data_IF_971875348833
#
_entry.id   IF_971875348833
#
_cell.length_a   1.000
_cell.length_b   1.000
_cell.length_c   1.000
_cell.angle_alpha   90.00
_cell.angle_beta   90.00
_cell.angle_gamma   90.00
#
_symmetry.space_group_name_H-M   'P 1'
#
loop_
_entity.id
_entity.type
_entity.pdbx_description
1 polymer ?
#
# COMPACT_ATOMS: atom_id res chain seq x y z
N UNK A 1 27.33 10.86 9.15
CA UNK A 1 27.19 10.13 8.38
C UNK A 1 26.25 9.53 6.65
N UNK A 2 25.05 9.73 7.62
CA UNK A 2 23.78 9.27 6.87
C UNK A 2 23.41 10.53 5.53
N UNK A 3 23.12 11.42 6.21
CA UNK A 3 22.69 12.45 5.51
C UNK A 3 23.80 13.00 4.11
N UNK A 4 25.22 13.19 4.38
CA UNK A 4 25.97 13.44 3.28
C UNK A 4 26.08 12.54 1.77
N UNK A 5 25.81 11.24 2.39
CA UNK A 5 26.11 9.89 1.47
C UNK A 5 24.65 10.17 0.72
N UNK A 6 23.23 10.27 1.49
CA UNK A 6 22.24 10.40 1.07
C UNK A 6 22.02 11.82 -0.11
N UNK A 7 22.86 12.78 0.22
CA UNK A 7 22.72 13.76 -0.65
C UNK A 7 24.16 13.26 -1.85
N UNK A 8 25.06 13.06 -2.10
CA UNK A 8 25.99 12.45 -2.80
C UNK A 8 25.40 11.23 -3.88
N UNK A 9 24.71 10.64 -3.70
CA UNK A 9 23.70 9.29 -4.34
C UNK A 9 22.15 9.60 -5.03
N UNK A 10 21.60 11.05 -4.72
CA UNK A 10 20.76 12.06 -5.38
C UNK A 10 21.76 12.50 -6.56
N UNK A 11 22.84 13.05 -6.32
CA UNK A 11 23.26 13.87 -7.03
C UNK A 11 24.29 12.99 -8.33
N UNK A 12 24.67 11.81 -8.42
CA UNK A 12 24.98 10.93 -8.89
C UNK A 12 23.86 10.32 -9.84
N UNK A 13 22.69 9.77 -9.04
CA UNK A 13 21.58 10.05 -10.14
C UNK A 13 20.75 10.95 -10.68
N UNK A 14 20.64 12.28 -10.50
CA UNK A 14 20.26 13.22 -11.02
C UNK A 14 21.47 13.42 -12.68
N UNK A 15 22.95 13.64 -12.04
CA UNK A 15 23.79 13.15 -13.56
C UNK A 15 23.77 12.45 -13.92
N UNK A 16 22.96 11.22 -13.77
CA UNK A 16 23.37 9.58 -14.90
C UNK A 16 22.15 10.02 -15.59
N UNK A 17 20.62 10.51 -15.01
CA UNK A 17 19.46 10.93 -16.14
C UNK A 17 19.83 11.78 -16.83
N UNK A 18 20.66 12.64 -16.41
CA UNK A 18 20.81 13.75 -17.13
C UNK A 18 21.88 13.45 -18.63
N UNK A 19 23.05 12.64 -18.07
CA UNK A 19 23.78 11.78 -18.99
C UNK A 19 22.79 11.25 -20.21
N UNK A 20 22.54 10.02 -19.50
CA UNK A 20 21.22 9.47 -21.01
C UNK A 20 20.23 10.33 -21.43
N UNK A 21 19.80 11.25 -20.90
CA UNK A 21 18.81 11.80 -21.69
C UNK A 21 19.62 12.72 -22.92
N UNK A 22 20.59 13.21 -22.63
CA UNK A 22 21.55 13.83 -23.73
C UNK A 22 22.06 13.19 -24.49
N UNK A 23 22.29 11.61 -23.88
CA UNK A 23 22.49 10.76 -25.44
C UNK A 23 21.77 10.10 -26.24
N UNK A 24 20.43 10.38 -25.78
CA UNK A 24 19.39 10.24 -26.54
C UNK A 24 18.32 11.31 -26.99
N UNK A 25 19.91 12.39 -27.20
CA UNK A 25 19.10 13.57 -27.88
C UNK A 25 18.40 14.45 -27.43
N UNK A 26 17.26 14.22 -26.57
CA UNK A 26 15.86 14.75 -26.27
C UNK A 26 15.95 15.48 -25.07
N UNK A 27 15.45 16.75 -25.03
CA UNK A 27 15.02 18.10 -23.66
C UNK A 27 14.43 17.81 -22.44
N UNK A 28 14.51 18.55 -21.75
CA UNK A 28 14.23 17.88 -20.28
C UNK A 28 12.47 17.99 -20.62
N UNK A 29 12.25 18.67 -21.28
CA UNK A 29 10.28 19.45 -22.00
C UNK A 29 9.73 18.10 -22.38
N UNK A 30 10.74 17.33 -23.12
CA UNK A 30 10.61 15.84 -24.28
C UNK A 30 10.55 14.68 -23.05
N UNK A 31 11.21 14.93 -22.36
CA UNK A 31 11.23 13.87 -21.08
C UNK A 31 10.33 13.64 -20.16
N UNK A 32 10.17 15.47 -19.96
CA UNK A 32 8.65 15.28 -18.84
C UNK A 32 7.62 14.97 -19.37
N UNK A 33 7.46 15.20 -20.81
CA UNK A 33 6.19 14.94 -21.49
C UNK A 33 6.08 13.16 -21.76
N UNK A 34 6.93 12.51 -21.99
CA UNK A 34 7.53 11.40 -22.14
C UNK A 34 7.05 10.24 -21.03
N UNK A 35 7.14 11.02 -19.63
CA UNK A 35 6.49 10.51 -18.27
C UNK A 35 5.29 11.10 -17.71
N UNK A 36 4.73 11.99 -18.38
CA UNK A 36 3.73 12.69 -18.35
C UNK A 36 4.04 13.01 -16.33
N UNK A 37 5.02 14.41 -16.74
CA UNK A 37 5.66 15.52 -14.96
C UNK A 37 5.48 16.58 -15.77
N UNK A 38 5.80 17.32 -15.07
CA UNK A 38 6.27 18.91 -15.12
C UNK A 38 7.79 18.41 -15.53
N UNK A 39 8.55 19.67 -16.25
CA UNK A 39 9.78 19.64 -16.80
C UNK A 39 10.61 20.33 -15.95
N UNK A 40 9.66 21.37 -14.88
CA UNK A 40 10.13 21.66 -13.23
C UNK A 40 10.79 19.95 -12.23
N UNK A 41 10.19 19.08 -12.15
CA UNK A 41 9.95 17.76 -11.91
C UNK A 41 11.41 17.35 -12.35
N UNK A 42 11.65 16.82 -13.63
CA UNK A 42 12.68 16.62 -14.04
C UNK A 42 14.35 17.15 -13.72
N UNK A 43 14.00 18.55 -13.82
CA UNK A 43 14.85 19.78 -13.40
C UNK A 43 15.48 19.66 -11.94
N UNK A 44 14.26 19.33 -10.98
CA UNK A 44 14.69 18.83 -9.44
C UNK A 44 15.61 17.79 -9.52
N UNK A 45 15.26 16.52 -10.36
CA UNK A 45 15.41 15.21 -10.16
C UNK A 45 17.06 15.21 -10.80
N UNK A 46 17.23 15.50 -12.09
CA UNK A 46 18.71 16.14 -12.59
C UNK A 46 20.09 16.97 -12.03
N UNK A 47 19.35 17.86 -11.15
CA UNK A 47 20.04 18.85 -9.69
C UNK A 47 20.29 17.73 -8.69
N UNK A 48 19.73 16.79 -8.25
CA UNK A 48 20.06 16.08 -7.00
C UNK A 48 19.02 16.92 -6.14
N UNK A 49 17.95 17.71 -6.05
CA UNK A 49 17.35 18.22 -5.12
C UNK A 49 15.81 17.65 -4.75
N UNK A 50 15.76 16.70 -5.54
CA UNK A 50 14.44 15.71 -5.25
C UNK A 50 14.95 14.06 -5.86
N UNK A 51 14.80 13.81 -4.84
CA UNK A 51 14.55 12.01 -5.28
C UNK A 51 13.38 11.80 -5.79
N UNK A 52 13.31 10.91 -7.25
CA UNK A 52 12.37 10.30 -7.77
C UNK A 52 11.88 9.46 -7.26
N UNK A 53 10.24 9.17 -7.10
CA UNK A 53 9.74 7.67 -6.61
C UNK A 53 9.86 6.30 -7.44
N UNK A 54 9.72 5.47 -7.21
CA UNK A 54 9.93 3.76 -7.97
C UNK A 54 9.40 4.40 -9.21
N UNK A 55 8.03 4.74 -8.97
CA UNK A 55 7.46 5.02 -10.56
C UNK A 55 8.06 5.64 -11.76
N UNK A 56 8.22 6.98 -11.08
CA UNK A 56 8.89 7.67 -11.87
C UNK A 56 10.92 7.47 -12.67
N UNK A 57 11.41 6.23 -11.50
CA UNK A 57 12.33 5.58 -12.07
C UNK A 57 11.66 4.66 -13.39
N UNK A 58 11.09 4.48 -12.97
CA UNK A 58 10.12 2.87 -14.32
C UNK A 58 10.37 3.46 -15.11
N UNK A 59 9.36 4.85 -15.48
CA UNK A 59 9.03 5.50 -16.19
C UNK A 59 9.99 6.29 -17.44
N UNK A 60 10.75 6.82 -16.52
CA UNK A 60 12.34 7.24 -16.62
C UNK A 60 13.21 6.58 -17.38
N UNK A 61 13.27 4.95 -16.69
CA UNK A 61 13.64 4.10 -17.75
C UNK A 61 13.43 3.66 -18.56
N UNK A 62 12.10 3.77 -18.81
CA UNK A 62 11.35 3.14 -20.44
C UNK A 62 11.60 4.85 -21.50
N UNK A 63 11.30 5.75 -20.86
CA UNK A 63 11.36 6.69 -22.52
C UNK A 63 12.67 6.93 -22.61
N UNK A 64 13.52 6.52 -21.23
CA UNK A 64 15.54 6.32 -21.93
C UNK A 64 15.98 5.26 -22.41
N UNK A 65 14.61 4.19 -22.82
CA UNK A 65 14.55 2.84 -23.11
C UNK A 65 16.24 2.42 -22.10
N UNK A 66 16.44 2.19 -21.37
CA UNK A 66 17.42 1.77 -20.87
C UNK A 66 16.64 0.98 -19.59
N UNK A 67 17.22 -0.61 -18.93
CA UNK A 67 16.63 -0.79 -17.89
C UNK A 67 17.25 -0.25 -16.62
N UNK A 68 16.39 -0.56 -15.78
CA UNK A 68 16.22 0.28 -14.20
C UNK A 68 17.72 -0.05 -13.30
N UNK A 69 18.24 -1.18 -13.71
CA UNK A 69 19.56 -1.26 -13.20
C UNK A 69 20.84 -0.65 -13.53
N UNK A 70 20.71 -0.34 -14.77
CA UNK A 70 21.32 0.20 -15.99
C UNK A 70 21.46 1.83 -15.43
N UNK A 71 20.46 2.41 -15.55
CA UNK A 71 19.36 3.75 -14.75
C UNK A 71 20.57 4.09 -13.14
N UNK A 72 20.30 2.96 -12.87
CA UNK A 72 20.43 2.78 -11.12
C UNK A 72 22.50 2.56 -11.28
N UNK A 73 22.64 2.92 -11.87
CA UNK A 73 23.96 2.13 -11.73
C UNK A 73 25.29 3.51 -11.15
N UNK A 74 25.20 4.04 -10.09
CA UNK A 74 25.46 5.04 -9.65
C UNK A 74 26.33 4.93 -8.38
N UNK A 75 27.48 4.22 -8.58
CA UNK A 75 28.64 4.04 -7.68
C UNK A 75 29.55 5.26 -7.09
N UNK A 76 29.14 5.54 -6.01
CA UNK A 76 30.64 6.76 -5.41
C UNK A 76 31.43 6.15 -5.79
N UNK A 77 32.26 6.97 -6.14
CA UNK A 77 33.77 6.78 -5.99
C UNK A 77 34.39 6.39 -4.75
N UNK A 78 34.22 5.60 -4.37
CA UNK A 78 34.86 5.09 -3.01
C UNK A 78 35.55 3.77 -3.75
N UNK A 79 36.54 3.21 -3.60
CA UNK A 79 37.21 2.23 -3.51
C UNK A 79 36.49 1.00 -3.67
N UNK A 80 35.81 0.55 -4.01
CA UNK A 80 35.16 -1.33 -4.54
C UNK A 80 35.83 -1.47 -4.93
N UNK A 81 37.47 -2.43 -4.38
CA UNK A 81 38.19 -2.90 -5.10
C UNK A 81 37.38 -4.52 -5.40
N UNK A 82 38.00 -4.54 -6.35
CA UNK A 82 37.74 -5.93 -7.87
C UNK A 82 37.41 -7.10 -6.84
N UNK A 83 37.80 -7.17 -5.67
CA UNK A 83 37.79 -8.36 -4.94
C UNK A 83 36.23 -8.93 -5.08
N UNK A 84 35.37 -8.64 -4.71
CA UNK A 84 33.77 -8.80 -4.46
C UNK A 84 33.35 -10.10 -5.29
N UNK A 85 33.73 -10.48 -5.76
CA UNK A 85 32.94 -11.66 -7.17
C UNK A 85 33.96 -12.68 -6.73
N UNK A 86 35.41 -12.68 -6.47
CA UNK A 86 36.07 -13.81 -6.31
C UNK A 86 35.80 -14.70 -5.18
N UNK A 87 35.26 -14.25 -4.15
CA UNK A 87 35.04 -14.73 -2.64
C UNK A 87 33.54 -15.11 -2.68
N UNK A 88 32.74 -14.87 -3.92
CA UNK A 88 31.12 -16.01 -3.60
C UNK A 88 31.12 -16.81 -4.02
N UNK A 89 32.25 -17.91 -3.51
CA UNK A 89 32.32 -18.78 -3.78
C UNK A 89 32.41 -19.51 -2.04
N UNK A 90 31.32 -18.90 -1.15
CA UNK A 90 31.28 -19.53 0.31
C UNK A 90 30.44 -20.74 0.46
N UNK A 91 30.90 -21.73 1.10
CA UNK A 91 29.99 -22.69 1.05
C UNK A 91 28.31 -22.19 1.80
N UNK A 92 27.97 -23.06 1.06
CA UNK A 92 25.96 -22.81 1.58
C UNK A 92 26.07 -22.90 3.37
N UNK A 93 26.34 -21.97 4.39
CA UNK A 93 25.93 -22.01 5.53
C UNK A 93 25.01 -21.87 5.91
N UNK A 94 24.33 -22.54 6.20
CA UNK A 94 22.89 -22.36 6.60
C UNK A 94 22.48 -21.31 7.65
N UNK A 95 22.10 -20.21 7.82
CA UNK A 95 21.89 -19.43 8.73
C UNK A 95 21.96 -20.32 10.20
N UNK A 96 23.34 -20.01 11.21
CA UNK A 96 23.46 -20.56 12.49
C UNK A 96 21.98 -19.63 12.61
N UNK A 97 21.30 -20.88 13.42
CA UNK A 97 19.96 -20.48 14.83
C UNK A 97 20.73 -19.30 15.25
N UNK A 98 20.13 -17.98 15.19
CA UNK A 98 20.71 -16.89 15.68
C UNK A 98 20.02 -17.49 17.52
N UNK A 99 21.25 -18.33 17.95
CA UNK A 99 21.40 -18.94 19.77
C UNK A 99 20.53 -17.19 20.34
N UNK A 100 19.13 -17.73 20.82
CA UNK A 100 18.34 -16.84 21.46
C UNK A 100 19.35 -16.19 22.66
N UNK A 101 19.24 -14.92 22.46
CA UNK A 101 20.20 -14.19 23.67
C UNK A 101 20.33 -14.76 25.05
N UNK A 102 20.72 -14.81 25.66
CA UNK A 102 21.34 -16.15 26.49
C UNK A 102 20.82 -15.44 27.89
N UNK A 103 20.71 -14.19 27.47
CA UNK A 103 20.13 -13.07 28.75
C UNK A 103 19.01 -12.25 28.51
N UNK A 104 17.69 -12.21 28.93
CA UNK A 104 16.79 -11.57 28.74
C UNK A 104 16.75 -9.73 29.47
N UNK A 105 16.49 -8.65 28.30
CA UNK A 105 16.69 -7.45 29.47
C UNK A 105 15.55 -7.21 30.89
N UNK A 106 16.20 -7.39 32.07
CA UNK A 106 15.87 -7.89 33.14
C UNK A 106 15.01 -6.25 33.31
N UNK A 107 13.71 -6.02 33.12
CA UNK A 107 12.95 -4.43 33.81
C UNK A 107 12.56 -4.97 35.37
N UNK A 108 12.87 -4.75 36.00
CA UNK A 108 12.50 -4.48 37.38
C UNK A 108 11.37 -5.66 38.06
N UNK A 109 11.77 -6.48 38.67
CA UNK A 109 11.20 -7.50 39.86
C UNK A 109 9.56 -8.14 39.20
N UNK A 110 9.34 -9.02 38.74
CA UNK A 110 8.08 -9.70 38.45
C UNK A 110 7.54 -9.69 36.81
N UNK A 111 8.11 -9.20 35.93
CA UNK A 111 7.97 -8.96 34.68
C UNK A 111 8.42 -10.64 33.97
N UNK A 112 7.34 -11.40 33.32
CA UNK A 112 7.76 -12.19 32.98
C UNK A 112 8.53 -11.62 31.15
N UNK A 113 9.90 -12.90 31.00
CA UNK A 113 10.20 -11.97 29.88
C UNK A 113 9.77 -11.48 29.07
N UNK A 114 10.20 -10.97 28.06
CA UNK A 114 9.28 -10.01 26.89
C UNK A 114 9.53 -11.62 25.42
N UNK A 115 10.16 -12.57 25.50
CA UNK A 115 10.37 -13.92 24.86
C UNK A 115 8.95 -14.94 25.22
N UNK A 116 8.72 -14.96 27.18
CA UNK A 116 7.49 -15.71 27.23
C UNK A 116 6.29 -15.02 27.09
N UNK A 117 6.55 -13.55 26.87
CA UNK A 117 4.83 -12.41 26.54
C UNK A 117 4.47 -12.77 25.12
N UNK A 118 5.47 -12.53 24.11
CA UNK A 118 5.72 -13.09 23.12
C UNK A 118 5.04 -14.64 22.73
N UNK A 119 5.61 -15.30 23.23
CA UNK A 119 5.13 -16.64 23.01
C UNK A 119 3.83 -17.22 23.51
N UNK A 120 3.52 -16.25 24.43
CA UNK A 120 2.04 -16.47 25.29
C UNK A 120 1.21 -15.36 23.79
N UNK A 121 1.51 -14.36 23.49
CA UNK A 121 0.30 -13.41 22.64
C UNK A 121 0.75 -14.61 21.45
N UNK A 122 1.63 -15.04 20.98
CA UNK A 122 1.80 -16.12 19.50
C UNK A 122 0.36 -17.17 19.93
N UNK A 123 0.51 -18.08 20.80
CA UNK A 123 -0.90 -18.74 20.76
C UNK A 123 -1.87 -18.24 20.08
N UNK A 124 -2.72 -16.83 20.64
CA UNK A 124 -3.44 -16.08 20.08
C UNK A 124 -3.98 -15.62 18.69
N UNK A 125 -2.63 -15.52 18.59
CA UNK A 125 -2.39 -14.84 16.88
C UNK A 125 -2.25 -16.33 16.12
N UNK A 126 -1.75 -16.91 16.29
CA UNK A 126 -1.79 -18.74 15.73
C UNK A 126 -3.42 -18.88 15.18
N UNK A 127 -4.06 -18.87 16.55
CA UNK A 127 -5.53 -19.11 16.26
C UNK A 127 -6.23 -18.13 15.60
N UNK A 128 -6.18 -17.05 15.89
CA UNK A 128 -6.81 -16.35 14.70
C UNK A 128 -6.18 -16.28 13.18
N UNK A 129 -5.23 -16.42 12.82
CA UNK A 129 -4.65 -16.70 11.79
C UNK A 129 -4.91 -17.86 10.95
N UNK A 130 -5.37 -19.32 12.18
CA UNK A 130 -6.10 -20.36 11.73
C UNK A 130 -7.53 -19.53 11.01
N UNK A 131 -8.35 -19.32 11.84
CA UNK A 131 -9.58 -18.63 11.76
C UNK A 131 -10.10 -17.75 10.73
N UNK A 132 -8.57 -16.95 10.29
CA UNK A 132 -8.44 -16.00 9.25
C UNK A 132 -8.45 -17.03 7.83
N UNK A 133 -7.62 -17.83 7.94
CA UNK A 133 -7.87 -18.65 6.66
C UNK A 133 -8.86 -19.34 6.36
N UNK A 134 -9.77 -19.74 7.46
CA UNK A 134 -11.21 -20.56 6.67
C UNK A 134 -11.89 -19.26 6.29
N UNK A 135 -11.52 -17.92 6.38
CA UNK A 135 -12.23 -16.77 5.87
C UNK A 135 -11.49 -16.42 4.07
N UNK A 136 -10.63 -17.17 4.07
CA UNK A 136 -10.11 -16.83 2.77
C UNK A 136 -8.37 -15.32 2.73
N UNK A 137 -8.11 -15.45 4.18
CA UNK A 137 -7.48 -14.39 4.54
C UNK A 137 -5.67 -15.00 5.23
N UNK A 138 -5.15 -14.82 3.92
CA UNK A 138 -3.90 -15.71 3.88
C UNK A 138 -2.83 -14.77 4.89
N UNK A 139 -3.20 -13.92 5.38
CA UNK A 139 -2.21 -13.14 6.52
C UNK A 139 -2.68 -12.63 7.30
N UNK A 140 -3.12 -12.18 8.53
CA UNK A 140 -3.73 -11.30 9.28
C UNK A 140 -2.87 -9.79 9.68
N UNK A 141 -1.49 -10.18 9.11
CA UNK A 141 -0.90 -8.83 9.24
C UNK A 141 -0.61 -8.03 7.80
N UNK A 142 -0.87 -8.53 7.24
CA UNK A 142 -0.81 -7.97 5.84
C UNK A 142 -2.03 -7.19 5.41
N UNK A 143 -2.50 -5.95 4.66
CA UNK A 143 -3.05 -5.42 4.16
C UNK A 143 -4.69 -5.28 4.63
N UNK A 144 -3.83 -5.04 6.42
CA UNK A 144 -5.33 -4.78 7.11
C UNK A 144 -5.85 -6.33 7.72
N UNK A 145 -5.56 -7.53 6.66
CA UNK A 145 -6.25 -8.53 7.38
C UNK A 145 -7.05 -8.86 7.98
N UNK A 146 -6.67 -9.06 9.70
CA UNK A 146 -6.65 -9.15 10.83
C UNK A 146 -8.08 -8.16 11.15
N UNK A 147 -7.94 -6.99 10.32
CA UNK A 147 -9.19 -6.45 10.93
C UNK A 147 -10.06 -6.38 9.84
N UNK A 148 -9.88 -6.81 8.82
CA UNK A 148 -11.34 -7.39 7.76
C UNK A 148 -11.67 -8.55 8.16
N UNK A 149 -11.19 -9.56 8.96
CA UNK A 149 -11.65 -10.62 9.62
C UNK A 149 -12.84 -10.20 10.65
N UNK A 150 -12.28 -9.35 11.32
CA UNK A 150 -13.36 -9.03 12.74
C UNK A 150 -14.70 -8.74 12.00
N UNK A 151 -14.85 -8.09 10.76
CA UNK A 151 -15.99 -7.11 9.71
C UNK A 151 -17.04 -8.14 9.66
N UNK A 152 -16.08 -9.38 8.66
CA UNK A 152 -16.77 -10.37 7.70
C UNK A 152 -17.13 -11.45 8.94
N UNK A 153 -16.57 -11.72 10.07
CA UNK A 153 -17.35 -12.36 11.38
C UNK A 153 -18.83 -11.48 11.99
N UNK A 154 -18.18 -10.22 12.34
CA UNK A 154 -19.62 -9.58 12.77
C UNK A 154 -20.74 -9.29 11.77
N UNK A 155 -20.53 -8.95 10.48
CA UNK A 155 -21.64 -8.90 9.52
C UNK A 155 -22.00 -10.14 9.13
N UNK A 156 -21.26 -11.69 9.57
CA UNK A 156 -21.75 -13.05 8.69
C UNK A 156 -21.56 -13.02 7.59
N UNK A 157 -20.24 -12.05 7.14
CA UNK A 157 -19.89 -12.67 5.67
C UNK A 157 -19.03 -13.02 5.15
N UNK A 158 -18.45 -13.40 3.91
CA UNK A 158 -17.32 -13.85 3.29
C UNK A 158 -16.75 -13.26 2.19
N UNK A 159 -15.75 -13.51 1.92
CA UNK A 159 -14.68 -13.13 0.55
C UNK A 159 -15.31 -13.09 0.07
N UNK A 160 -15.47 -12.37 -1.28
CA UNK A 160 -16.28 -13.14 -2.76
C UNK A 160 -14.75 -14.23 -3.34
N UNK A 161 -15.44 -15.49 -4.28
CA UNK A 161 -14.19 -16.20 -4.60
C UNK A 161 -14.00 -15.53 -5.97
N UNK A 162 -13.05 -14.67 -5.92
CA UNK A 162 -11.77 -14.47 -7.91
C UNK A 162 -11.43 -13.15 -7.25
N UNK A 163 -10.40 -12.76 -7.77
CA UNK A 163 -9.77 -11.50 -8.14
C UNK A 163 -10.41 -10.32 -8.58
N UNK A 164 -11.26 -10.37 -9.26
CA UNK A 164 -12.16 -9.64 -10.14
C UNK A 164 -13.69 -8.98 -9.44
N UNK A 165 -14.13 -9.73 -8.34
CA UNK A 165 -15.00 -9.72 -7.74
C UNK A 165 -15.40 -8.69 -6.70
N UNK A 166 -16.86 -8.37 -6.37
CA UNK A 166 -16.57 -7.36 -5.31
C UNK A 166 -15.76 -7.79 -3.80
N UNK A 167 -15.47 -7.10 -3.00
CA UNK A 167 -15.20 -7.37 -1.29
C UNK A 167 -15.86 -8.73 -1.06
N UNK A 168 -17.01 -8.65 -0.51
CA UNK A 168 -17.78 -9.72 0.24
C UNK A 168 -18.82 -10.04 -0.20
N UNK A 169 -19.31 -11.20 0.27
CA UNK A 169 -20.40 -11.99 0.07
C UNK A 169 -21.34 -12.56 1.40
N UNK A 170 -22.43 -12.38 1.36
CA UNK A 170 -23.50 -13.14 2.28
C UNK A 170 -24.33 -14.25 1.60
N UNK A 171 -24.67 -14.90 2.62
CA UNK A 171 -25.03 -16.41 2.52
C UNK A 171 -26.72 -16.71 1.30
N UNK A 172 -26.75 -15.86 0.76
CA UNK A 172 -27.67 -15.03 -0.65
C UNK A 172 -27.10 -14.93 -1.73
N UNK A 173 -25.28 -15.03 -1.48
CA UNK A 173 -25.05 -14.55 -2.62
C UNK A 173 -25.20 -13.22 -3.14
N UNK A 174 -25.43 -12.16 -2.05
CA UNK A 174 -25.50 -11.14 -2.60
C UNK A 174 -23.86 -10.45 -2.50
N UNK A 175 -23.60 -9.58 -3.12
CA UNK A 175 -22.37 -8.68 -2.88
C UNK A 175 -22.00 -7.68 -2.22
N UNK A 176 -21.11 -6.72 -1.42
CA UNK A 176 -21.08 -6.30 -1.03
C UNK A 176 -19.90 -5.53 -1.55
N UNK A 177 -19.42 -4.53 -1.08
CA UNK A 177 -18.01 -2.84 -0.79
C UNK A 177 -17.54 -3.32 0.80
N UNK A 178 -16.37 -3.50 0.75
CA UNK A 178 -15.86 -3.37 2.17
C UNK A 178 -14.46 -2.86 2.13
N UNK A 179 -14.77 -1.35 3.14
CA UNK A 179 -13.76 -0.14 3.29
C UNK A 179 -13.39 -0.28 4.58
N UNK A 180 -12.62 -0.32 5.04
CA UNK A 180 -11.32 -0.08 6.26
C UNK A 180 -10.60 1.24 6.46
N UNK A 181 -11.08 2.17 7.73
CA UNK A 181 -10.44 3.18 8.33
C UNK A 181 -9.85 3.26 9.45
N UNK A 182 -8.84 3.86 9.42
CA UNK A 182 -7.72 4.19 10.96
C UNK A 182 -7.99 5.95 10.98
N UNK A 183 -9.02 5.86 11.94
CA UNK A 183 -9.64 7.09 12.40
C UNK A 183 -8.14 8.17 12.69
N UNK A 184 -6.97 7.29 13.57
CA UNK A 184 -5.98 8.19 13.66
C UNK A 184 -4.98 8.67 12.55
N UNK A 185 -5.15 7.94 11.28
CA UNK A 185 -4.17 8.15 10.58
C UNK A 185 -5.08 8.89 9.24
N UNK A 186 -6.06 8.82 9.05
CA UNK A 186 -6.86 9.53 8.17
C UNK A 186 -8.28 9.58 8.28
N UNK A 187 -8.87 10.66 7.66
CA UNK A 187 -10.72 11.53 7.71
C UNK A 187 -10.87 10.49 6.54
N UNK A 188 -10.70 10.04 5.45
CA UNK A 188 -11.12 9.69 4.28
C UNK A 188 -11.41 8.30 3.92
N UNK A 189 -11.94 7.59 3.67
CA UNK A 189 -12.02 5.95 3.00
C UNK A 189 -11.70 6.17 1.42
N UNK A 190 -10.14 5.26 1.03
CA UNK A 190 -9.48 4.95 -0.34
C UNK A 190 -10.73 4.13 -1.10
N UNK A 191 -10.74 4.69 -2.54
CA UNK A 191 -11.56 3.56 -3.10
C UNK A 191 -10.72 2.65 -3.52
N UNK A 192 -9.84 2.91 -5.14
CA UNK A 192 -9.59 1.97 -6.05
C UNK A 192 -8.44 3.24 -6.65
N UNK A 193 -7.05 2.08 -6.75
CA UNK A 193 -6.05 3.47 -7.34
C UNK A 193 -6.03 3.32 -9.41
N UNK A 194 -7.31 2.75 -9.57
CA UNK A 194 -7.45 2.98 -10.96
C UNK A 194 -8.69 2.66 -11.31
N UNK A 195 -9.65 3.65 -10.51
CA UNK A 195 -10.93 3.98 -10.67
C UNK A 195 -11.68 4.22 -12.26
N UNK A 196 -11.87 3.37 -12.96
CA UNK A 196 -12.66 3.54 -14.05
C UNK A 196 -14.26 3.40 -14.28
N UNK A 197 -14.81 3.52 -15.36
CA UNK A 197 -16.23 3.24 -15.47
C UNK A 197 -16.87 1.80 -15.37
N UNK A 198 -16.13 0.64 -15.41
CA UNK A 198 -16.36 -0.28 -14.99
C UNK A 198 -16.69 -0.73 -13.30
N UNK A 199 -15.47 -0.24 -12.90
CA UNK A 199 -15.18 -0.34 -11.43
C UNK A 199 -16.35 0.20 -11.21
N UNK A 200 -17.02 1.97 -11.28
CA UNK A 200 -17.50 2.73 -10.97
C UNK A 200 -19.14 1.92 -11.01
N UNK A 201 -19.26 0.73 -12.29
CA UNK A 201 -20.62 0.57 -12.34
C UNK A 201 -20.96 -1.10 -11.60
N UNK A 202 -19.41 -1.59 -10.82
CA UNK A 202 -19.55 -2.73 -9.82
C UNK A 202 -19.98 -2.16 -8.55
N UNK A 203 -19.24 -0.81 -8.14
CA UNK A 203 -19.74 0.02 -7.25
C UNK A 203 -21.15 0.44 -7.27
N UNK A 204 -21.79 0.75 -7.90
CA UNK A 204 -23.39 0.80 -7.78
C UNK A 204 -24.16 -0.60 -7.99
N UNK A 205 -23.78 -1.73 -8.35
CA UNK A 205 -24.16 -2.92 -8.73
C UNK A 205 -24.14 -3.49 -7.04
N UNK A 206 -23.35 -3.51 -6.12
CA UNK A 206 -23.14 -4.08 -4.84
C UNK A 206 -24.88 -3.76 -4.08
N UNK A 207 -24.69 -4.69 -3.14
CA UNK A 207 -26.36 -4.70 -2.39
C UNK A 207 -25.94 -3.45 -1.49
N UNK A 208 -24.91 -3.30 -0.56
CA UNK A 208 -24.58 -2.28 0.05
C UNK A 208 -22.88 -2.19 0.20
N UNK A 209 -22.47 -0.91 0.66
CA UNK A 209 -21.02 -0.75 0.86
C UNK A 209 -21.00 -0.59 2.65
N UNK A 210 -19.83 -1.82 3.31
CA UNK A 210 -19.55 -1.29 4.51
C UNK A 210 -18.73 -0.98 5.05
N UNK A 211 -18.30 0.36 5.64
CA UNK A 211 -17.20 0.76 6.46
C UNK A 211 -16.93 0.68 7.62
N UNK A 212 -15.84 -0.32 7.54
CA UNK A 212 -15.42 -0.39 9.02
C UNK A 212 -13.86 0.99 9.58
N UNK A 213 -14.50 1.59 11.06
CA UNK A 213 -14.20 2.60 11.72
C UNK A 213 -12.75 1.77 12.97
N UNK A 214 -11.80 2.07 12.47
CA UNK A 214 -10.91 1.82 13.72
C UNK A 214 -10.10 2.88 13.91
N UNK A 215 -9.72 2.39 15.17
CA UNK A 215 -8.76 2.96 16.00
C UNK A 215 -7.48 2.38 16.31
N UNK A 216 -6.41 2.33 15.78
CA UNK A 216 -5.21 1.02 15.60
C UNK A 216 -5.75 -0.15 15.16
N UNK A 217 -6.27 -1.12 15.90
CA UNK A 217 -6.86 -2.74 15.94
C UNK A 217 -7.83 -2.70 16.24
N UNK A 218 -8.51 -1.79 17.42
CA UNK A 218 -9.93 -1.66 17.97
C UNK A 218 -10.83 -1.43 17.19
N UNK A 219 -12.23 -1.92 16.45
CA UNK A 219 -12.74 -1.60 15.86
C UNK A 219 -13.68 -0.40 16.39
N UNK A 220 -13.96 0.18 15.97
CA UNK A 220 -14.86 1.66 17.33
C UNK A 220 -16.58 1.67 16.22
N UNK A 221 -16.79 1.12 14.88
CA UNK A 221 -18.02 1.31 14.43
C UNK A 221 -18.10 0.94 13.45
N UNK A 222 -19.44 -0.05 12.37
CA UNK A 222 -19.23 -0.09 11.21
C UNK A 222 -20.60 0.48 10.88
N UNK A 223 -20.26 0.76 9.39
CA UNK A 223 -21.51 1.85 8.62
C UNK A 223 -21.90 1.00 7.40
N UNK A 224 -23.24 0.71 7.23
CA UNK A 224 -23.76 0.43 6.06
C UNK A 224 -24.32 1.70 5.00
N UNK A 225 -23.63 1.63 4.26
CA UNK A 225 -23.79 2.62 3.14
C UNK A 225 -24.56 2.08 1.81
N UNK A 226 -25.87 2.55 1.48
CA UNK A 226 -26.69 2.45 0.10
C UNK A 226 -25.28 2.85 -0.85
N UNK A 227 -25.78 2.31 -1.78
CA UNK A 227 -24.79 3.10 -3.12
C UNK A 227 -25.30 4.32 -3.77
N UNK A 228 -26.63 4.75 -3.54
CA UNK A 228 -27.23 5.51 -3.80
C UNK A 228 -27.44 6.75 -3.15
N UNK A 229 -26.56 6.54 -1.60
CA UNK A 229 -26.19 7.95 -0.95
C UNK A 229 -25.49 8.31 -1.26
N UNK A 230 -24.46 7.24 -2.41
CA UNK A 230 -22.80 8.23 -2.58
C UNK A 230 -23.01 7.94 -4.20
N UNK A 231 -24.25 8.25 -4.85
CA UNK A 231 -24.54 8.95 -6.49
C UNK A 231 -23.77 9.87 -6.72
N UNK A 232 -23.96 10.96 -5.63
CA UNK A 232 -23.47 12.52 -5.95
C UNK A 232 -21.85 11.98 -5.75
N UNK A 233 -21.35 11.70 -5.45
CA UNK A 233 -19.52 11.28 -5.96
C UNK A 233 -19.43 10.16 -7.12
N UNK A 234 -20.24 9.22 -7.26
CA UNK A 234 -20.03 8.66 -8.17
C UNK A 234 -20.40 9.13 -9.62
N UNK A 235 -21.25 9.71 -9.90
CA UNK A 235 -21.44 10.86 -10.94
C UNK A 235 -20.23 11.83 -11.19
N UNK A 236 -20.10 12.54 -10.43
CA UNK A 236 -18.95 13.52 -10.50
C UNK A 236 -17.65 12.85 -10.88
N UNK A 237 -17.22 11.55 -10.43
CA UNK A 237 -16.34 11.02 -10.71
C UNK A 237 -16.14 10.72 -12.05
N UNK A 238 -17.45 9.64 -12.67
CA UNK A 238 -18.04 9.44 -14.23
C UNK A 238 -17.78 10.73 -15.02
N UNK A 239 -18.62 12.05 -14.38
CA UNK A 239 -18.24 13.19 -15.69
C UNK A 239 -16.34 13.36 -16.07
N UNK A 240 -15.65 13.13 -14.65
CA UNK A 240 -14.16 13.67 -14.69
C UNK A 240 -13.59 12.41 -15.99
N UNK A 241 -13.91 11.16 -15.65
CA UNK A 241 -13.33 10.07 -16.94
C UNK A 241 -13.87 10.09 -18.02
N UNK A 242 -15.56 10.50 -18.28
CA UNK A 242 -16.11 10.74 -19.31
C UNK A 242 -15.31 12.27 -20.06
N UNK A 243 -14.66 12.78 -19.15
CA UNK A 243 -13.95 13.89 -19.57
C UNK A 243 -12.83 14.07 -20.17
N UNK A 244 -12.50 12.53 -20.36
CA UNK A 244 -11.13 12.50 -21.29
C UNK A 244 -9.91 12.15 -20.02
N UNK A 245 -10.00 11.60 -19.09
CA UNK A 245 -9.79 11.28 -17.84
C UNK A 245 -9.26 9.91 -18.37
N UNK A 246 -8.26 8.81 -18.52
CA UNK A 246 -8.71 7.71 -18.46
C UNK A 246 -8.91 6.73 -17.02
N UNK A 247 -8.08 7.05 -15.90
CA UNK A 247 -8.58 6.73 -14.51
C UNK A 247 -8.49 7.85 -13.69
N UNK A 248 -8.91 7.48 -12.42
CA UNK A 248 -9.35 8.38 -11.67
C UNK A 248 -8.36 7.71 -10.25
N UNK A 249 -6.85 8.09 -9.79
CA UNK A 249 -6.34 7.57 -8.84
C UNK A 249 -6.91 7.94 -7.83
N UNK A 250 -6.90 6.88 -6.84
CA UNK A 250 -7.38 6.74 -5.25
C UNK A 250 -8.76 7.53 -4.86
N UNK A 251 -9.30 8.02 -5.81
CA UNK A 251 -10.57 8.94 -4.72
C UNK A 251 -11.12 8.43 -3.62
N UNK A 252 -11.21 9.61 -2.76
CA UNK A 252 -11.55 9.27 -1.34
C UNK A 252 -13.11 9.98 -1.20
N UNK A 253 -13.76 9.05 -0.23
CA UNK A 253 -14.91 9.55 0.42
C UNK A 253 -14.62 10.21 1.69
N UNK A 254 -15.12 11.19 2.03
CA UNK A 254 -14.68 11.40 3.29
C UNK A 254 -15.39 11.08 4.86
N UNK A 255 -15.02 10.53 5.52
CA UNK A 255 -15.54 9.71 6.84
C UNK A 255 -17.00 10.43 7.24
N UNK A 256 -16.99 12.09 7.32
CA UNK A 256 -18.30 12.29 7.76
C UNK A 256 -19.36 12.25 6.74
N UNK A 257 -19.39 12.01 5.30
CA UNK A 257 -19.97 11.56 4.39
C UNK A 257 -20.56 10.34 4.87
N UNK A 258 -19.64 9.21 5.21
CA UNK A 258 -20.21 8.24 5.73
C UNK A 258 -21.45 7.92 6.87
N UNK A 259 -20.63 8.62 7.74
CA UNK A 259 -21.41 8.89 9.40
C UNK A 259 -22.33 9.72 9.09
N UNK A 260 -22.82 10.57 7.93
CA UNK A 260 -23.68 11.03 7.81
C UNK A 260 -25.18 10.30 6.52
N UNK A 261 -24.70 9.84 6.03
CA UNK A 261 -25.71 9.30 5.34
C UNK A 261 -25.68 7.23 5.37
N UNK A 262 -24.57 6.96 6.38
CA UNK A 262 -24.84 5.54 6.29
C UNK A 262 -25.23 5.08 7.63
N UNK A 263 -25.59 4.22 7.57
CA UNK A 263 -26.72 3.24 8.36
C UNK A 263 -25.96 2.83 9.54
N UNK A 264 -25.84 2.95 11.11
CA UNK A 264 -24.81 2.00 12.12
C UNK A 264 -25.37 0.78 12.43
N UNK A 265 -24.12 0.17 11.70
CA UNK A 265 -24.42 -1.76 12.06
C UNK A 265 -23.58 -2.32 13.28
N UNK A 266 -22.68 -1.37 13.51
CA UNK A 266 -21.83 -1.45 14.85
C UNK A 266 -21.36 -0.36 15.57
N UNK A 267 -21.80 -0.54 17.14
CA UNK A 267 -22.02 -1.77 17.46
C UNK A 267 -23.62 -1.74 17.34
N UNK A 268 -23.92 -3.02 17.74
CA UNK A 268 -25.60 -2.91 17.69
C UNK A 268 -26.23 -2.76 18.95
N UNK A 269 -27.34 -1.99 18.91
CA UNK A 269 -27.85 -1.09 19.69
C UNK A 269 -28.81 -2.20 20.26
N UNK A 270 -28.21 -2.64 20.92
CA UNK A 270 -29.26 -3.53 22.11
C UNK A 270 -30.56 -2.72 22.18
#
# INVERSE_FOLDING_TARGET
MSFERYKEVKQLFGDRVQALRKDRGITQEQLAEDIDKSVEHISYIERGERAPSFETILDIAEALKVSVPYLMNVTPQTDISTNFLTELQTPVVLPSLVEPVKEAVNTTKERRSDLERLQTALGAIQELQSLANEYGINDVFQDNGGKVLQVLILLGLRISPGREGNDAIDAEKNEYELKTINKLLSKSVTTNHHLNLDILAKYRAVKAWYIAVYEGILLKAIYRVDPTSLETKFSYWESRIRGGMESINNPKIPLSLIEKEGELVYPKQN
#
